data_IF_053090793352
#
_entry.id   IF_053090793352
#
_cell.length_a   1.000
_cell.length_b   1.000
_cell.length_c   1.000
_cell.angle_alpha   90.00
_cell.angle_beta   90.00
_cell.angle_gamma   90.00
#
_symmetry.space_group_name_H-M   'P 1'
#
loop_
_entity.id
_entity.type
_entity.pdbx_description
1 polymer ?
#
# COMPACT_ATOMS: atom_id res chain seq x y z
N UNK A 1 11.84 0.98 -10.22
CA UNK A 1 11.84 -0.64 -9.61
C UNK A 1 10.16 -0.33 -9.05
N UNK A 2 9.49 -1.02 -9.70
CA UNK A 2 8.32 -1.39 -8.99
C UNK A 2 7.51 -2.46 -8.71
N UNK A 3 7.58 -2.66 -7.47
CA UNK A 3 7.26 -4.39 -6.72
C UNK A 3 5.95 -4.89 -7.90
N UNK A 4 4.80 -4.20 -8.05
CA UNK A 4 3.97 -4.39 -9.29
C UNK A 4 4.49 -4.98 -10.45
N UNK A 5 5.65 -4.97 -10.89
CA UNK A 5 5.71 -5.22 -12.23
C UNK A 5 6.53 -6.65 -12.36
N UNK A 6 7.81 -6.46 -10.93
CA UNK A 6 8.47 -7.40 -10.94
C UNK A 6 7.94 -8.71 -10.49
N UNK A 7 7.09 -8.71 -9.52
CA UNK A 7 6.42 -9.94 -8.88
C UNK A 7 5.16 -10.13 -9.51
N UNK A 8 4.24 -9.14 -9.69
CA UNK A 8 2.88 -9.48 -10.00
C UNK A 8 2.17 -9.53 -11.81
N UNK A 9 3.46 -9.23 -12.67
CA UNK A 9 3.52 -9.15 -14.17
C UNK A 9 2.94 -7.53 -14.47
N UNK A 10 2.36 -7.25 -14.19
CA UNK A 10 2.04 -5.73 -14.07
C UNK A 10 2.13 -4.83 -13.05
N UNK A 11 2.53 -3.72 -13.73
CA UNK A 11 2.10 -2.58 -12.68
C UNK A 11 1.36 -1.62 -13.08
N UNK A 12 0.57 -1.14 -12.44
CA UNK A 12 -0.83 -0.15 -12.72
C UNK A 12 0.47 0.48 -13.30
N UNK A 13 -0.75 1.51 -14.48
CA UNK A 13 -0.72 2.89 -15.07
C UNK A 13 -1.26 3.76 -15.10
N UNK A 14 -1.22 5.30 -15.13
CA UNK A 14 -2.52 6.16 -15.23
C UNK A 14 -3.00 6.93 -13.91
N UNK A 15 -3.71 7.47 -13.56
CA UNK A 15 -4.40 8.27 -12.77
C UNK A 15 -4.42 7.64 -11.70
N UNK A 16 -5.15 6.09 -11.54
CA UNK A 16 -5.65 5.39 -10.41
C UNK A 16 -4.28 4.57 -10.07
N UNK A 17 -3.02 4.95 -10.33
CA UNK A 17 -1.74 3.72 -9.89
C UNK A 17 -2.06 3.99 -8.74
N UNK A 18 -1.83 4.77 -7.29
CA UNK A 18 -2.02 3.90 -6.13
C UNK A 18 -3.05 3.39 -5.41
N UNK A 19 -4.34 3.38 -5.74
CA UNK A 19 -5.29 2.58 -5.99
C UNK A 19 -5.01 1.33 -6.38
N UNK A 20 -4.75 0.59 -7.42
CA UNK A 20 -3.97 -0.22 -8.71
C UNK A 20 -3.40 -0.89 -7.30
N UNK A 21 -2.49 -0.81 -6.95
CA UNK A 21 -1.05 -0.85 -5.81
C UNK A 21 -1.87 -1.59 -5.02
N UNK A 22 -2.70 -0.81 -4.36
CA UNK A 22 -3.25 -1.07 -3.02
C UNK A 22 -4.32 -2.30 -3.19
N UNK A 23 -5.04 -2.52 -4.53
CA UNK A 23 -6.13 -3.33 -5.13
C UNK A 23 -4.78 -4.54 -4.76
N UNK A 24 -3.70 -4.49 -5.74
CA UNK A 24 -2.80 -5.63 -6.11
C UNK A 24 -2.58 -6.30 -4.96
N UNK A 25 -1.89 -5.17 -4.39
CA UNK A 25 -1.88 -5.86 -2.53
C UNK A 25 -2.61 -6.24 -1.90
N UNK A 26 -3.72 -6.24 -1.73
CA UNK A 26 -4.60 -6.81 -1.27
C UNK A 26 -5.01 -8.26 -1.51
N UNK A 27 -5.09 -8.64 -3.01
CA UNK A 27 -5.13 -9.58 -3.68
C UNK A 27 -4.55 -10.96 -3.17
N UNK A 28 -4.89 -12.20 -3.61
CA UNK A 28 -3.89 -12.88 -3.82
C UNK A 28 -3.31 -12.84 -4.74
N UNK A 29 -2.19 -13.67 -5.46
CA UNK A 29 -1.42 -14.07 -6.55
C UNK A 29 -1.35 -15.50 -6.74
N UNK A 30 -2.58 -16.41 -7.41
CA UNK A 30 -2.72 -17.17 -6.92
C UNK A 30 -1.53 -18.57 -7.62
N UNK A 31 -0.59 -19.32 -6.46
CA UNK A 31 0.53 -20.04 -6.83
C UNK A 31 1.90 -19.18 -6.68
N UNK A 32 1.59 -17.51 -6.10
CA UNK A 32 3.14 -16.86 -6.23
C UNK A 32 2.86 -15.89 -4.87
N UNK A 33 2.00 -15.62 -4.29
CA UNK A 33 1.93 -14.90 -3.53
C UNK A 33 0.37 -14.73 -2.58
N UNK A 34 0.35 -14.48 -0.94
CA UNK A 34 -0.90 -14.47 -0.62
C UNK A 34 -1.39 -13.35 -0.59
N UNK A 35 -2.39 -12.80 -0.58
CA UNK A 35 -2.45 -11.13 0.07
C UNK A 35 -1.98 -10.55 1.08
N UNK A 36 -1.01 -9.65 0.69
CA UNK A 36 -0.18 -8.53 1.49
C UNK A 36 -0.81 -7.76 2.90
N UNK A 37 -1.98 -7.45 2.27
CA UNK A 37 -2.85 -6.32 2.81
C UNK A 37 -4.34 -7.40 3.50
N UNK A 38 -4.11 -7.05 5.02
CA UNK A 38 -5.54 -7.50 5.41
C UNK A 38 -6.32 -5.95 4.67
N UNK A 39 -7.94 -7.16 4.75
CA UNK A 39 -8.93 -6.19 4.32
C UNK A 39 -8.70 -4.65 5.06
N UNK A 40 -8.96 -4.83 6.48
CA UNK A 40 -8.35 -3.38 7.29
C UNK A 40 -6.90 -2.28 7.16
N UNK A 41 -5.91 -3.28 6.58
CA UNK A 41 -4.98 -2.43 6.35
C UNK A 41 -4.86 -1.76 4.96
N UNK A 42 -5.54 -2.53 3.99
CA UNK A 42 -5.85 -2.27 3.30
C UNK A 42 -7.33 -0.61 3.29
N UNK A 43 -7.74 -0.79 3.63
CA UNK A 43 -9.12 0.68 3.98
C UNK A 43 -8.29 1.78 4.12
N UNK A 44 -7.10 1.43 5.42
CA UNK A 44 -6.37 2.35 6.32
C UNK A 44 -5.46 3.03 5.18
N UNK A 45 -4.83 2.22 4.49
CA UNK A 45 -3.77 2.72 3.50
C UNK A 45 -5.10 3.54 2.94
N UNK A 46 -6.23 3.03 1.92
CA UNK A 46 -6.46 3.72 0.79
C UNK A 46 -7.22 5.22 1.69
N UNK A 47 -7.56 4.81 3.33
CA UNK A 47 -7.70 6.33 3.90
C UNK A 47 -6.33 7.85 3.30
N UNK A 48 -5.22 7.02 3.72
CA UNK A 48 -4.16 7.58 4.42
C UNK A 48 -3.76 8.35 2.46
N UNK A 49 -4.02 7.93 1.27
CA UNK A 49 -4.31 7.96 -0.04
C UNK A 49 -4.83 9.02 -0.23
N UNK A 50 -6.04 8.89 -0.12
CA UNK A 50 -6.76 9.57 -0.10
C UNK A 50 -7.16 11.11 0.99
N UNK A 51 -6.09 11.29 1.78
CA UNK A 51 -5.68 12.24 2.19
C UNK A 51 -4.73 12.98 1.39
N UNK A 52 -3.55 12.18 1.16
CA UNK A 52 -2.26 12.74 -0.15
C UNK A 52 -3.07 13.39 -1.39
N UNK A 53 -3.74 12.70 -1.51
CA UNK A 53 -4.40 13.58 -2.99
C UNK A 53 -5.02 14.14 -2.33
N UNK A 54 -5.59 15.00 -1.20
CA UNK A 54 -6.75 15.88 -1.11
C UNK A 54 -5.62 17.30 -0.55
N UNK A 55 -4.34 16.83 0.02
CA UNK A 55 -3.52 17.46 0.24
C UNK A 55 -2.51 18.39 -1.14
N UNK A 56 -2.53 17.60 -2.49
CA UNK A 56 -1.70 17.77 -3.66
C UNK A 56 -2.31 18.55 -4.49
N UNK A 57 -3.76 18.01 -4.54
CA UNK A 57 -4.57 18.80 -5.47
C UNK A 57 -5.95 19.81 -4.98
N UNK A 58 -6.29 19.91 -3.80
CA UNK A 58 -7.23 20.99 -3.41
C UNK A 58 -6.53 22.19 -2.39
N UNK A 59 -5.71 21.67 -1.55
CA UNK A 59 -5.45 22.23 -0.70
C UNK A 59 -4.67 23.42 -0.17
N UNK A 60 -4.62 24.26 -1.24
CA UNK A 60 -3.82 25.52 -0.47
C UNK A 60 -4.23 26.76 -0.05
N UNK A 61 -5.25 26.25 0.55
CA UNK A 61 -5.90 27.60 1.44
C UNK A 61 -7.03 27.07 2.74
N UNK A 62 -7.15 26.01 3.00
CA UNK A 62 -7.56 25.36 4.59
C UNK A 62 -7.76 24.36 4.63
N UNK A 63 -6.43 23.77 5.13
CA UNK A 63 -6.02 22.62 5.94
C UNK A 63 -6.79 22.29 7.16
N UNK A 64 -7.73 21.29 7.29
CA UNK A 64 -7.95 21.18 8.48
C UNK A 64 -7.23 20.36 9.33
N UNK A 65 -7.04 21.44 10.63
CA UNK A 65 -5.81 20.43 11.32
C UNK A 65 -6.20 18.84 12.02
N UNK A 66 -7.20 18.91 12.87
CA UNK A 66 -7.90 17.51 12.89
C UNK A 66 -7.88 16.61 11.80
N UNK A 67 -7.82 16.65 10.37
CA UNK A 67 -7.64 15.30 9.33
C UNK A 67 -6.27 15.55 9.22
N UNK A 68 -5.26 16.53 9.51
CA UNK A 68 -3.90 16.58 9.70
C UNK A 68 -3.61 15.67 11.15
N UNK A 69 -4.05 15.69 12.34
CA UNK A 69 -3.64 14.46 13.69
C UNK A 69 -4.25 13.53 12.96
N UNK A 70 -5.48 13.02 12.76
CA UNK A 70 -6.12 12.29 12.88
C UNK A 70 -5.46 10.99 11.34
N UNK A 71 -4.97 11.69 10.41
CA UNK A 71 -3.81 10.89 9.49
C UNK A 71 -2.84 10.60 10.04
N UNK A 72 -1.97 11.27 10.77
CA UNK A 72 -0.63 11.42 11.36
C UNK A 72 -0.92 10.10 12.54
N UNK A 73 -2.09 10.09 13.11
CA UNK A 73 -2.18 9.02 14.26
C UNK A 73 -2.73 7.90 13.46
N UNK A 74 -2.95 7.66 12.58
CA UNK A 74 -3.73 6.46 11.46
C UNK A 74 -2.10 5.78 10.82
N UNK A 75 -1.43 7.09 10.51
CA UNK A 75 -0.17 6.41 9.84
C UNK A 75 0.59 5.40 10.62
N UNK A 76 0.66 5.99 12.30
CA UNK A 76 1.52 5.78 13.20
C UNK A 76 1.06 3.97 14.02
N UNK A 77 -0.04 4.27 13.75
CA UNK A 77 -1.07 3.06 14.05
C UNK A 77 -0.86 1.86 13.03
N UNK A 78 -0.81 2.35 11.43
CA UNK A 78 -0.81 1.46 10.31
C UNK A 78 0.92 0.96 10.03
N UNK A 79 1.85 1.93 10.30
CA UNK A 79 2.94 1.46 9.69
C UNK A 79 3.74 0.77 10.49
N UNK A 80 3.79 0.10 11.25
CA UNK A 80 4.33 -0.99 11.97
C UNK A 80 3.51 -2.59 11.54
N UNK A 81 2.30 -2.58 11.02
CA UNK A 81 1.66 -3.87 10.65
C UNK A 81 1.90 -3.77 8.93
N UNK A 82 2.01 -2.73 8.06
CA UNK A 82 2.58 -2.36 6.83
C UNK A 82 4.08 -3.31 6.47
N UNK A 83 4.84 -2.11 7.33
CA UNK A 83 6.20 -2.58 7.18
C UNK A 83 6.68 -4.41 7.56
N UNK A 84 5.36 -4.91 8.46
CA UNK A 84 5.72 -6.41 8.69
C UNK A 84 5.22 -7.09 7.44
N UNK A 85 4.47 -6.42 6.71
CA UNK A 85 4.00 -7.54 5.65
C UNK A 85 4.97 -7.43 4.09
N UNK A 86 5.96 -5.94 4.65
CA UNK A 86 7.00 -5.99 3.40
C UNK A 86 8.21 -7.25 3.84
N UNK A 87 8.88 -6.80 5.47
CA UNK A 87 9.55 -7.82 5.09
C UNK A 87 8.94 -9.26 5.24
N UNK A 88 7.64 -10.02 5.74
CA UNK A 88 7.23 -11.08 5.16
C UNK A 88 7.06 -11.13 3.97
N UNK A 89 6.72 -10.47 3.29
CA UNK A 89 7.33 -10.46 1.42
C UNK A 89 8.41 -10.74 0.61
N UNK A 90 9.37 -10.22 1.56
CA UNK A 90 10.73 -10.08 1.43
C UNK A 90 11.43 -11.77 1.60
N UNK A 91 11.02 -11.79 2.58
CA UNK A 91 11.19 -13.62 2.82
C UNK A 91 11.04 -14.70 2.21
N UNK A 92 9.55 -14.55 1.94
CA UNK A 92 8.89 -15.28 0.93
C UNK A 92 9.42 -15.15 -0.42
N UNK A 93 9.93 -14.02 -1.08
CA UNK A 93 11.13 -14.25 -2.54
C UNK A 93 11.96 -14.37 -2.22
N UNK A 94 12.61 -14.20 -0.75
CA UNK A 94 14.17 -14.66 -0.52
C UNK A 94 14.29 -16.27 -0.45
N UNK A 95 12.92 -17.18 0.06
CA UNK A 95 12.85 -18.53 0.03
C UNK A 95 12.28 -19.49 -1.46
N UNK A 96 11.44 -18.70 -2.33
CA UNK A 96 11.79 -18.91 -3.58
C UNK A 96 12.96 -19.01 -4.81
N UNK A 97 13.39 -17.81 -4.16
CA UNK A 97 14.98 -17.84 -5.07
C UNK A 97 16.06 -18.79 -4.70
N UNK A 98 16.04 -19.62 -3.79
CA UNK A 98 17.00 -21.01 -3.21
C UNK A 98 16.45 -22.37 -3.23
N UNK A 99 15.43 -22.01 -4.09
CA UNK A 99 14.51 -23.24 -4.86
C UNK A 99 14.59 -23.70 -6.42
N UNK A 100 15.65 -22.85 -7.05
CA UNK A 100 16.17 -23.45 -8.47
C UNK A 100 17.78 -23.35 -8.59
#
# INVERSE_FOLDING_TARGET
>A
MSLARDLDGSAPKGTTLHQDVLDQMASELAGRRPPLLSPDLHIQLTELKGFRHLVRHKYGFDLQPEKVVDNVERLQRVYPSFSQRLIALHDLLASDSSSL
#
